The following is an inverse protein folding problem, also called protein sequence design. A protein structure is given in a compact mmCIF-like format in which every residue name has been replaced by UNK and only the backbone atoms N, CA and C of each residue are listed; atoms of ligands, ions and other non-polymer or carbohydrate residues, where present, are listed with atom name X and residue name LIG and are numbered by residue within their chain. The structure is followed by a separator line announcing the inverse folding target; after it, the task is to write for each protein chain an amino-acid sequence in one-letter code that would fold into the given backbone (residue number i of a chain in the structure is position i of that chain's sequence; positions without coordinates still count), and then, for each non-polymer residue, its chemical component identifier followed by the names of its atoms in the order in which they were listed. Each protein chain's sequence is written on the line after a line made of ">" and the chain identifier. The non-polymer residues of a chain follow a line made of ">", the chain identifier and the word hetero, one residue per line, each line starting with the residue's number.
data_IF_815348746669
#
_entry.id   IF_815348746669
#
_cell.length_a   1.000
_cell.length_b   1.000
_cell.length_c   1.000
_cell.angle_alpha   90.00
_cell.angle_beta   90.00
_cell.angle_gamma   90.00
#
_symmetry.space_group_name_H-M   'P 1'
#
loop_
_entity.id
_entity.type
_entity.pdbx_description
1 polymer ?
#
# COMPACT_ATOMS: atom_id res chain seq x y z
N UNK A 1 -35.88 -1.89 20.09
CA UNK A 1 -35.09 -1.61 18.50
C UNK A 1 -34.61 -0.64 18.76
N UNK A 2 -33.05 -0.31 18.83
CA UNK A 2 -32.59 0.67 18.75
C UNK A 2 -32.68 2.07 17.94
N UNK A 3 -32.36 2.96 18.17
CA UNK A 3 -32.84 4.40 16.84
C UNK A 3 -31.65 4.06 16.06
N UNK A 4 -31.66 4.10 14.66
CA UNK A 4 -30.76 3.91 13.94
C UNK A 4 -29.29 4.50 14.25
N UNK A 5 -29.43 6.00 14.35
CA UNK A 5 -28.18 6.37 14.90
C UNK A 5 -27.70 6.27 16.12
N UNK A 6 -27.80 5.04 17.24
CA UNK A 6 -27.58 5.04 18.31
C UNK A 6 -26.75 3.64 17.57
N UNK A 7 -27.46 2.61 16.47
CA UNK A 7 -26.34 1.19 15.67
C UNK A 7 -25.33 2.29 15.02
N UNK A 8 -25.36 2.83 14.13
CA UNK A 8 -24.52 3.71 13.13
C UNK A 8 -23.07 4.16 14.27
N UNK A 9 -23.42 4.97 15.24
CA UNK A 9 -22.30 5.47 16.54
C UNK A 9 -21.69 4.36 16.92
N UNK A 10 -22.12 2.91 17.40
CA UNK A 10 -21.52 1.77 17.64
C UNK A 10 -20.85 1.17 17.10
N UNK A 11 -21.21 0.82 15.39
CA UNK A 11 -20.44 0.69 14.20
C UNK A 11 -19.18 1.47 14.46
N UNK A 12 -18.84 2.85 14.18
CA UNK A 12 -17.99 3.85 14.16
C UNK A 12 -17.24 3.85 15.51
N UNK A 13 -17.54 3.52 16.62
CA UNK A 13 -16.77 3.57 17.93
C UNK A 13 -16.02 2.21 17.91
N UNK A 14 -16.47 1.36 17.21
CA UNK A 14 -15.68 -0.36 17.13
C UNK A 14 -14.83 -0.28 16.07
N UNK A 15 -15.00 0.35 14.94
CA UNK A 15 -14.57 0.25 13.56
C UNK A 15 -13.16 1.09 14.13
N UNK A 16 -12.90 2.47 14.66
CA UNK A 16 -11.61 3.48 15.26
C UNK A 16 -10.58 2.15 16.16
N UNK A 17 -11.63 1.54 17.24
CA UNK A 17 -10.88 0.87 17.76
C UNK A 17 -10.05 -0.46 17.26
N UNK A 18 -10.77 -0.95 16.10
CA UNK A 18 -10.10 -1.72 15.57
C UNK A 18 -8.97 -1.70 14.68
N UNK A 19 -9.37 -0.38 14.12
CA UNK A 19 -8.34 0.05 13.38
C UNK A 19 -7.30 0.67 14.69
N UNK A 20 -7.05 1.19 15.65
CA UNK A 20 -6.21 1.45 16.67
C UNK A 20 -5.65 0.49 16.84
N UNK A 21 -5.94 -0.84 17.02
CA UNK A 21 -5.14 -2.03 17.15
C UNK A 21 -4.84 -2.54 16.14
N UNK A 22 -5.24 -2.53 15.02
CA UNK A 22 -4.55 -3.55 13.85
C UNK A 22 -3.37 -2.27 13.36
N UNK A 23 -3.36 -0.61 13.41
CA UNK A 23 -2.28 0.23 12.89
C UNK A 23 -1.11 0.37 14.09
N UNK A 24 -1.22 -0.28 15.37
CA UNK A 24 -0.48 0.05 16.61
C UNK A 24 1.14 0.45 16.35
N UNK A 25 1.32 -1.24 15.00
CA UNK A 25 2.43 -1.04 14.86
C UNK A 25 2.66 -0.79 13.02
N UNK A 26 2.13 0.04 12.66
CA UNK A 26 1.89 0.65 10.97
C UNK A 26 2.81 2.05 11.38
N UNK A 27 3.28 2.16 10.42
CA UNK A 27 4.05 3.56 10.04
C UNK A 27 3.21 4.02 8.91
N UNK A 28 2.23 5.03 8.80
CA UNK A 28 1.53 5.62 7.94
C UNK A 28 2.43 6.65 7.14
N UNK A 29 3.05 6.77 6.18
CA UNK A 29 3.72 7.72 5.10
C UNK A 29 3.29 8.47 3.91
N UNK A 30 3.67 9.51 3.67
CA UNK A 30 3.13 10.04 2.50
C UNK A 30 4.59 10.93 1.32
N UNK A 31 4.63 10.08 0.61
CA UNK A 31 5.55 10.24 0.12
C UNK A 31 5.51 9.51 -1.48
N UNK A 32 6.09 10.26 -2.83
CA UNK A 32 6.21 9.09 -3.70
C UNK A 32 6.69 7.70 -3.66
N UNK A 33 5.98 7.02 -4.48
CA UNK A 33 5.65 5.37 -4.13
C UNK A 33 6.98 5.24 -4.28
N UNK A 34 8.20 5.87 -5.49
CA UNK A 34 9.27 4.41 -4.94
C UNK A 34 10.50 5.47 -4.19
N UNK A 35 10.04 6.72 -3.51
CA UNK A 35 10.68 6.93 -2.34
C UNK A 35 10.52 5.92 -1.46
N UNK A 36 9.16 5.83 -1.21
CA UNK A 36 8.75 4.74 -0.13
C UNK A 36 9.45 2.90 -0.12
N UNK A 37 9.42 2.97 -1.60
CA UNK A 37 10.54 1.74 -1.53
C UNK A 37 11.74 1.69 -1.07
N UNK A 38 12.87 2.43 -1.71
CA UNK A 38 13.97 2.71 -1.39
C UNK A 38 14.14 3.22 0.41
N UNK A 39 13.23 3.42 0.92
CA UNK A 39 13.43 3.82 2.43
C UNK A 39 12.96 2.50 3.26
N UNK A 40 12.10 1.74 2.56
CA UNK A 40 11.71 0.29 3.00
C UNK A 40 12.31 -0.64 2.90
N UNK A 41 13.36 -0.41 1.96
CA UNK A 41 14.60 -1.69 0.90
C UNK A 41 15.26 -2.41 2.48
N UNK A 42 14.88 -3.72 2.94
CA UNK A 42 15.40 -4.33 3.53
C UNK A 42 15.53 -5.68 3.17
N UNK A 43 16.54 -6.49 3.54
CA UNK A 43 16.62 -7.88 3.57
C UNK A 43 15.49 -8.73 3.75
N UNK A 44 14.38 -8.63 4.21
CA UNK A 44 13.48 -8.92 5.53
C UNK A 44 12.22 -8.57 4.48
N UNK A 45 12.12 -7.30 3.71
CA UNK A 45 10.94 -6.54 3.00
C UNK A 45 10.15 -7.41 2.34
N UNK A 46 8.91 -7.09 2.64
CA UNK A 46 7.25 -7.75 1.35
C UNK A 46 7.07 -6.23 1.15
N UNK A 47 7.29 -6.02 -0.48
CA UNK A 47 6.30 -5.04 -0.82
C UNK A 47 5.35 -5.23 -1.61
N UNK A 48 4.38 -5.06 -1.64
CA UNK A 48 2.97 -4.81 -1.74
C UNK A 48 2.58 -3.55 -2.70
N UNK A 49 2.50 -3.31 -3.80
CA UNK A 49 2.09 -2.54 -4.85
C UNK A 49 0.66 -2.95 -5.19
N UNK A 50 -0.21 -1.42 -4.88
CA UNK A 50 -1.70 -1.43 -5.95
C UNK A 50 -1.80 -0.71 -6.49
N UNK A 51 -0.87 -0.12 -8.01
CA UNK A 51 -0.85 1.03 -8.84
C UNK A 51 -2.33 1.29 -9.00
N UNK A 52 -2.44 2.28 -9.44
CA UNK A 52 -3.67 2.41 -10.86
C UNK A 52 -3.36 1.79 -11.37
N UNK A 53 -4.67 0.88 -11.93
CA UNK A 53 -4.99 -0.40 -13.08
C UNK A 53 -4.92 0.34 -14.35
N UNK A 54 -4.17 0.09 -15.38
CA UNK A 54 -3.96 0.13 -16.44
C UNK A 54 -5.11 0.26 -17.44
N UNK A 55 -5.32 1.74 -18.24
CA UNK A 55 -6.33 1.50 -18.88
C UNK A 55 -7.89 1.50 -18.27
N UNK A 56 -8.07 1.04 -17.26
CA UNK A 56 -9.13 1.10 -15.97
C UNK A 56 -9.12 2.18 -15.29
N UNK A 57 -9.74 3.31 -16.15
CA UNK A 57 -9.67 5.10 -16.07
C UNK A 57 -10.71 4.79 -14.80
N UNK A 58 -10.40 5.66 -13.51
CA UNK A 58 -11.29 6.07 -12.13
C UNK A 58 -10.57 6.44 -11.34
N UNK A 59 -9.14 6.09 -10.88
CA UNK A 59 -7.97 6.98 -9.92
C UNK A 59 -8.08 8.26 -10.13
N UNK A 60 -8.50 9.26 -10.67
CA UNK A 60 -8.24 10.88 -10.93
C UNK A 60 -6.97 11.40 -10.93
N UNK A 61 -5.69 10.47 -11.37
CA UNK A 61 -4.09 10.81 -11.09
C UNK A 61 -3.55 9.93 -12.47
N UNK A 62 -2.66 10.70 -13.01
CA UNK A 62 -1.96 10.26 -14.25
C UNK A 62 -0.92 9.48 -13.55
N UNK A 63 -1.27 8.06 -14.40
CA UNK A 63 -0.16 7.24 -14.05
C UNK A 63 0.14 6.69 -15.52
N UNK A 64 1.32 6.79 -16.14
CA UNK A 64 1.43 6.41 -17.31
C UNK A 64 1.66 5.18 -17.57
N UNK A 65 1.79 4.55 -18.73
CA UNK A 65 2.72 3.00 -18.92
C UNK A 65 4.21 3.24 -18.24
N UNK A 66 4.82 4.01 -18.18
CA UNK A 66 6.49 3.99 -18.21
C UNK A 66 6.16 4.30 -16.33
N UNK A 67 5.76 4.44 -15.72
CA UNK A 67 5.76 4.26 -13.95
C UNK A 67 4.94 2.25 -13.60
N UNK A 68 4.86 1.81 -14.73
CA UNK A 68 4.55 0.42 -14.28
C UNK A 68 6.34 0.05 -14.95
N UNK A 69 7.26 0.21 -16.06
CA UNK A 69 8.00 -0.10 -15.97
C UNK A 69 9.50 0.31 -15.03
N UNK A 70 9.06 1.59 -14.55
CA UNK A 70 10.08 1.77 -13.29
C UNK A 70 9.34 0.96 -11.91
N UNK A 71 7.77 0.30 -12.01
CA UNK A 71 8.22 -0.39 -10.93
C UNK A 71 8.99 -2.10 -11.02
N UNK A 72 8.19 -2.24 -12.32
CA UNK A 72 9.43 -3.59 -12.74
C UNK A 72 10.51 -3.41 -12.65
N UNK A 73 11.32 -2.55 -13.20
CA UNK A 73 12.58 -2.11 -12.64
C UNK A 73 13.45 -2.42 -11.20
N UNK A 74 12.69 -1.36 -10.63
CA UNK A 74 12.83 -1.25 -8.78
C UNK A 74 12.96 -2.47 -8.01
N UNK A 75 11.67 -3.49 -8.71
CA UNK A 75 11.21 -4.51 -7.81
C UNK A 75 12.61 -5.61 -8.19
N UNK A 76 13.04 -5.51 -9.40
CA UNK A 76 14.31 -6.33 -10.23
C UNK A 76 15.46 -6.68 -9.23
N UNK A 77 15.56 -4.90 -8.39
CA UNK A 77 16.83 -4.78 -7.73
C UNK A 77 16.21 -4.63 -6.12
N UNK A 78 14.88 -5.08 -5.44
CA UNK A 78 15.03 -4.68 -4.22
C UNK A 78 16.01 -5.54 -3.42
N UNK A 79 16.27 -5.29 -2.32
CA UNK A 79 17.39 -6.43 -1.54
C UNK A 79 16.53 -8.00 -1.13
N UNK A 80 15.63 -7.76 -0.70
CA UNK A 80 14.29 -9.07 -0.63
C UNK A 80 14.22 -10.17 -1.65
N UNK A 81 14.61 -9.62 -3.11
CA UNK A 81 14.51 -10.71 -4.39
C UNK A 81 15.45 -11.95 -3.84
N UNK A 82 16.11 -12.06 -3.12
CA UNK A 82 17.03 -13.23 -3.17
C UNK A 82 18.34 -13.22 -4.24
N UNK A 83 19.55 -14.01 -3.91
CA UNK A 83 20.36 -14.03 -5.22
C UNK A 83 19.26 -15.18 -6.37
N UNK A 84 18.81 -13.60 -7.46
CA UNK A 84 18.19 -14.51 -8.00
C UNK A 84 19.49 -14.63 -9.10
N UNK A 85 19.92 -16.30 -9.12
CA UNK A 85 20.73 -16.69 -10.42
C UNK A 85 19.75 -16.20 -11.74
N UNK A 86 20.68 -15.72 -12.71
CA UNK A 86 20.11 -15.51 -14.26
C UNK A 86 19.84 -16.43 -14.75
N UNK A 87 18.66 -17.00 -15.04
CA UNK A 87 18.32 -18.10 -16.10
C UNK A 87 18.88 -17.89 -17.98
#
# INVERSE_FOLDING_TARGET
>A
MPAPESIAYGWELSAAHISHIHLANAYIERFDWATSIDRCDRPYALFYLDPPYFETEGYGVAFPFAEYEKIAERLRSIKGAGDRQPQ
#
